data_IF_735309225151
#
_entry.id   IF_735309225151
#
_cell.length_a   1.000
_cell.length_b   1.000
_cell.length_c   1.000
_cell.angle_alpha   90.00
_cell.angle_beta   90.00
_cell.angle_gamma   90.00
#
_symmetry.space_group_name_H-M   'P 1'
#
loop_
_entity.id
_entity.type
_entity.pdbx_description
1 polymer ?
#
# COMPACT_ATOMS: atom_id res chain seq x y z
N UNK A 1 -4.55 17.53 -26.26
CA UNK A 1 -4.85 15.51 -26.22
C UNK A 1 -5.76 15.36 -27.79
N UNK A 2 -6.57 15.31 -28.56
CA UNK A 2 -7.12 15.16 -29.68
C UNK A 2 -6.59 15.00 -30.60
N UNK A 3 -5.40 16.23 -30.46
CA UNK A 3 -4.32 16.36 -32.11
C UNK A 3 -3.38 15.28 -31.69
N UNK A 4 -2.53 14.77 -30.29
CA UNK A 4 -2.19 13.78 -30.01
C UNK A 4 -2.37 12.22 -30.33
N UNK A 5 -3.47 12.09 -29.76
CA UNK A 5 -4.32 10.79 -29.68
C UNK A 5 -4.50 10.91 -31.88
N UNK A 6 -5.03 11.50 -32.70
CA UNK A 6 -5.15 11.31 -33.77
C UNK A 6 -3.60 11.25 -34.72
N UNK A 7 -2.52 12.03 -34.27
CA UNK A 7 -1.33 11.61 -34.66
C UNK A 7 -0.16 10.67 -34.42
N UNK A 8 -0.89 9.88 -33.26
CA UNK A 8 0.51 9.34 -32.39
C UNK A 8 -0.73 7.74 -31.82
N UNK A 9 -1.85 8.12 -31.47
CA UNK A 9 -2.36 7.06 -30.73
C UNK A 9 -2.62 7.14 -29.33
N UNK A 10 -3.53 6.71 -28.80
CA UNK A 10 -3.98 6.43 -27.13
C UNK A 10 -2.32 6.72 -26.10
N UNK A 11 -1.73 5.11 -26.71
CA UNK A 11 -0.15 4.84 -25.65
C UNK A 11 0.55 6.11 -25.76
N UNK A 12 0.66 7.18 -26.35
CA UNK A 12 1.28 8.43 -26.21
C UNK A 12 0.23 9.47 -24.75
N UNK A 13 -0.47 8.66 -24.41
CA UNK A 13 -1.74 9.69 -23.12
C UNK A 13 -1.65 9.17 -22.02
N UNK A 14 -1.83 9.11 -21.24
CA UNK A 14 -1.85 9.13 -19.87
C UNK A 14 -2.87 10.21 -19.20
N UNK A 15 -3.56 9.46 -17.63
CA UNK A 15 -3.98 9.93 -16.44
C UNK A 15 -3.54 9.68 -15.60
N UNK A 16 -3.27 10.67 -14.04
CA UNK A 16 -2.24 10.43 -12.74
C UNK A 16 -3.53 10.87 -11.70
N UNK A 17 -4.57 9.85 -11.33
CA UNK A 17 -5.45 10.44 -10.46
C UNK A 17 -4.95 10.55 -8.92
N UNK A 18 -5.98 10.38 -8.20
CA UNK A 18 -5.66 10.92 -6.53
C UNK A 18 -6.59 9.80 -6.04
N UNK A 19 -5.79 9.21 -4.59
CA UNK A 19 -6.49 8.62 -3.57
C UNK A 19 -7.61 9.97 -2.68
N UNK A 20 -7.53 11.04 -2.99
CA UNK A 20 -8.44 11.93 -2.00
C UNK A 20 -9.48 11.87 -2.79
N UNK A 21 -10.20 11.81 -4.04
CA UNK A 21 -11.28 11.81 -4.45
C UNK A 21 -12.25 10.89 -3.80
N UNK A 22 -13.53 10.61 -4.14
CA UNK A 22 -14.49 10.08 -4.28
C UNK A 22 -14.68 8.66 -5.05
N UNK A 23 -15.02 7.81 -4.45
CA UNK A 23 -15.20 6.31 -5.75
C UNK A 23 -15.56 6.78 -7.11
N UNK A 24 -16.89 8.03 -6.90
CA UNK A 24 -17.25 8.42 -7.85
C UNK A 24 -16.21 9.00 -8.93
N UNK A 25 -15.71 10.17 -8.02
CA UNK A 25 -14.48 10.49 -9.18
C UNK A 25 -12.91 9.96 -9.69
N UNK A 26 -12.60 8.85 -8.95
CA UNK A 26 -11.48 7.61 -9.32
C UNK A 26 -12.44 6.84 -10.47
N UNK A 27 -13.78 6.55 -10.11
CA UNK A 27 -14.57 5.60 -11.10
C UNK A 27 -14.57 6.06 -12.72
N UNK A 28 -14.99 7.41 -12.52
CA UNK A 28 -15.08 8.67 -13.79
C UNK A 28 -13.55 8.43 -14.13
N UNK A 29 -12.80 8.84 -13.58
CA UNK A 29 -11.56 9.50 -14.10
C UNK A 29 -11.00 8.64 -15.00
N UNK A 30 -10.74 7.21 -14.40
CA UNK A 30 -10.09 5.91 -15.06
C UNK A 30 -10.93 5.76 -15.96
N UNK A 31 -12.51 5.39 -15.92
CA UNK A 31 -13.19 5.44 -17.29
C UNK A 31 -12.96 6.32 -18.89
N UNK A 32 -12.96 7.85 -18.12
CA UNK A 32 -12.63 8.72 -18.76
C UNK A 32 -11.33 8.68 -19.65
N UNK A 33 -10.71 8.20 -18.89
CA UNK A 33 -8.96 7.94 -20.14
C UNK A 33 -9.19 6.99 -20.49
N UNK A 34 -9.68 5.13 -20.13
CA UNK A 34 -9.73 4.54 -20.96
C UNK A 34 -10.69 4.55 -22.16
N UNK A 35 -11.80 5.11 -22.19
CA UNK A 35 -12.25 5.94 -23.42
C UNK A 35 -12.13 6.95 -24.41
N UNK A 36 -11.73 7.88 -23.50
CA UNK A 36 -11.35 9.13 -24.38
C UNK A 36 -10.28 9.21 -24.79
N UNK A 37 -8.77 7.89 -24.38
CA UNK A 37 -7.65 8.09 -25.08
C UNK A 37 -7.28 7.01 -25.35
N UNK A 38 -8.46 6.02 -25.04
CA UNK A 38 -8.28 5.20 -25.72
C UNK A 38 -6.88 3.83 -25.20
N UNK A 39 -6.43 4.25 -24.25
CA UNK A 39 -5.26 3.66 -23.05
C UNK A 39 -5.82 3.18 -21.80
N UNK A 40 -5.20 2.00 -21.59
CA UNK A 40 -4.89 1.74 -19.92
C UNK A 40 -3.87 2.52 -18.94
N UNK A 41 -3.18 3.50 -19.61
CA UNK A 41 -2.28 3.92 -18.47
C UNK A 41 -2.97 5.34 -18.07
N UNK A 42 -3.71 4.78 -16.55
CA UNK A 42 -3.74 5.30 -15.70
C UNK A 42 -3.65 4.92 -14.53
N UNK A 43 -3.32 5.76 -13.47
CA UNK A 43 -2.75 5.09 -12.01
C UNK A 43 -3.13 6.21 -11.11
N UNK A 44 -2.62 5.92 -9.86
CA UNK A 44 -2.78 6.75 -8.82
C UNK A 44 -1.65 6.71 -7.71
N UNK A 45 -1.74 7.55 -7.07
CA UNK A 45 -0.60 8.01 -5.86
C UNK A 45 -0.86 6.64 -4.81
N UNK A 46 -1.37 5.74 -4.56
CA UNK A 46 -0.93 3.98 -3.95
C UNK A 46 -0.02 3.16 -4.62
N UNK A 47 0.14 3.64 -6.01
CA UNK A 47 1.62 3.27 -6.78
C UNK A 47 3.01 3.91 -5.87
N UNK A 48 3.24 4.89 -5.40
CA UNK A 48 4.54 5.21 -4.38
C UNK A 48 3.47 5.34 -2.88
N UNK A 49 2.29 5.17 -2.45
CA UNK A 49 2.42 4.45 -1.09
C UNK A 49 1.99 3.34 -0.88
N UNK A 50 1.56 2.44 -1.09
CA UNK A 50 0.90 0.84 -0.83
C UNK A 50 1.23 -0.24 -1.69
N UNK A 51 1.38 0.05 -3.08
CA UNK A 51 1.79 -0.88 -3.62
C UNK A 51 2.21 -2.09 -3.28
N UNK A 52 3.88 -2.14 -3.03
CA UNK A 52 4.29 -3.14 -2.22
C UNK A 52 3.45 -3.93 -1.13
N UNK A 53 2.80 -3.53 -0.31
CA UNK A 53 1.25 -4.36 1.03
C UNK A 53 0.49 -4.96 -0.33
N UNK A 54 -0.06 -4.10 -0.87
CA UNK A 54 -1.31 -4.38 -1.99
C UNK A 54 -1.09 -5.57 -2.44
N UNK A 55 0.31 -6.00 -2.74
CA UNK A 55 0.98 -6.95 -4.20
C UNK A 55 1.48 -7.86 -2.74
N UNK A 56 1.85 -7.91 -1.75
CA UNK A 56 1.88 -8.88 -1.36
C UNK A 56 0.62 -9.52 -0.27
N UNK A 57 -0.19 -8.75 0.17
CA UNK A 57 -1.78 -8.78 0.41
C UNK A 57 -2.59 -9.94 -0.38
N UNK A 58 -2.28 -9.18 -2.05
CA UNK A 58 -3.06 -10.21 -2.72
C UNK A 58 -2.55 -11.28 -3.19
N UNK A 59 -0.92 -11.46 -3.28
CA UNK A 59 -0.20 -13.18 -3.08
C UNK A 59 -0.59 -13.64 -1.95
N UNK A 60 -0.79 -13.05 -0.58
CA UNK A 60 -0.85 -13.59 0.99
C UNK A 60 -2.05 -14.32 1.33
N UNK A 61 -2.83 -13.18 0.87
CA UNK A 61 -4.54 -14.10 1.27
C UNK A 61 -5.68 -13.55 0.25
N UNK A 62 -5.08 -13.07 -1.27
CA UNK A 62 -5.97 -13.09 -1.92
C UNK A 62 -6.76 -11.66 -2.02
N UNK A 63 -6.50 -10.69 -1.37
CA UNK A 63 -7.07 -9.65 -1.10
C UNK A 63 -5.99 -8.31 -0.92
N UNK A 64 -6.11 -7.32 -1.72
CA UNK A 64 -5.52 -5.88 -1.15
C UNK A 64 -5.65 -4.98 -0.36
N UNK A 65 -7.09 -5.54 0.44
CA UNK A 65 -7.61 -4.61 1.52
C UNK A 65 -7.50 -5.02 2.92
N UNK A 66 -7.52 -4.35 4.10
CA UNK A 66 -6.95 -4.68 5.18
C UNK A 66 -7.91 -5.93 5.84
N UNK A 67 -7.49 -6.56 6.63
CA UNK A 67 -8.61 -8.27 6.79
C UNK A 67 -8.97 -7.91 8.10
N UNK A 68 -9.16 -6.93 8.81
CA UNK A 68 -9.50 -6.45 10.17
C UNK A 68 -10.00 -4.48 9.94
N UNK A 69 -10.99 -3.95 10.59
CA UNK A 69 -11.58 -2.62 10.94
C UNK A 69 -10.25 -2.32 11.98
N UNK A 70 -9.94 -0.94 12.23
CA UNK A 70 -8.96 -0.77 13.57
C UNK A 70 -9.29 -0.71 14.21
N UNK A 71 -10.74 -1.06 14.49
CA UNK A 71 -11.55 -0.56 16.32
C UNK A 71 -11.10 -1.47 16.37
N UNK A 72 -10.75 -3.05 15.81
CA UNK A 72 -10.24 -4.24 16.31
C UNK A 72 -9.44 -4.51 17.07
N UNK A 73 -8.82 -3.37 17.13
CA UNK A 73 -7.38 -3.20 18.08
C UNK A 73 -8.39 -2.99 19.68
N UNK A 74 -9.74 -3.28 20.23
CA UNK A 74 -10.03 -3.14 21.39
C UNK A 74 -10.12 -4.25 21.84
N UNK A 75 -10.23 -5.08 21.17
CA UNK A 75 -10.38 -7.03 20.88
C UNK A 75 -9.18 -7.95 21.07
N UNK A 76 -7.96 -7.06 20.90
CA UNK A 76 -6.57 -7.81 20.79
C UNK A 76 -6.22 -7.73 22.26
N UNK A 77 -5.16 -8.70 22.57
CA UNK A 77 -4.44 -8.91 23.41
C UNK A 77 -3.19 -8.39 23.55
N UNK A 78 -3.00 -8.86 21.80
CA UNK A 78 -0.94 -7.91 21.16
C UNK A 78 -1.39 -7.21 20.00
N UNK A 79 -0.61 -5.98 20.01
CA UNK A 79 -0.83 -5.79 18.83
C UNK A 79 0.68 -5.05 18.68
N UNK A 80 0.75 -5.04 17.03
CA UNK A 80 2.02 -5.07 16.77
C UNK A 80 1.97 -3.52 15.82
N UNK A 81 2.70 -2.68 16.31
CA UNK A 81 2.50 -1.94 15.21
C UNK A 81 4.37 -0.94 14.51
N UNK A 82 4.30 -1.15 13.45
CA UNK A 82 5.44 -1.25 12.69
C UNK A 82 5.45 0.09 11.53
N UNK A 83 6.66 0.62 11.36
CA UNK A 83 7.15 1.67 10.10
C UNK A 83 5.86 2.34 9.97
N UNK A 84 5.21 2.84 11.69
CA UNK A 84 3.92 3.66 11.22
C UNK A 84 3.99 4.61 12.97
N UNK A 85 3.55 6.02 12.79
CA UNK A 85 3.46 6.86 13.58
C UNK A 85 1.71 7.23 14.02
N UNK A 86 0.98 6.62 14.22
CA UNK A 86 -0.69 6.88 14.71
C UNK A 86 -0.90 7.74 14.87
N UNK A 87 -0.37 8.47 15.99
CA UNK A 87 -0.60 9.37 17.29
C UNK A 87 -0.85 10.58 16.26
N UNK A 88 0.45 10.56 15.10
CA UNK A 88 0.62 11.90 14.36
C UNK A 88 -0.16 11.91 12.73
N UNK A 89 -0.17 10.75 12.22
CA UNK A 89 -0.90 10.27 10.80
C UNK A 89 -2.22 9.81 11.04
N UNK A 90 -2.60 9.34 12.01
CA UNK A 90 -3.85 8.97 12.40
C UNK A 90 -4.52 8.90 13.98
N UNK A 91 -4.61 10.01 14.54
CA UNK A 91 -4.44 10.68 15.75
C UNK A 91 -5.97 9.47 16.66
N UNK A 92 -7.14 10.39 16.05
CA UNK A 92 -8.29 9.45 16.13
C UNK A 92 -8.11 7.71 16.15
N UNK A 93 -7.42 7.06 15.32
CA UNK A 93 -7.41 5.66 15.42
C UNK A 93 -6.24 5.48 16.71
N UNK A 94 -5.51 6.35 16.46
CA UNK A 94 -3.90 5.65 17.83
C UNK A 94 -4.54 5.43 19.48
N UNK A 95 -6.31 6.56 19.37
CA UNK A 95 -6.66 6.11 20.72
C UNK A 95 -6.55 4.65 20.87
N UNK A 96 -7.42 4.24 19.96
CA UNK A 96 -7.80 3.15 20.17
C UNK A 96 -6.56 1.78 20.58
N UNK A 97 -5.64 2.18 19.91
CA UNK A 97 -4.26 1.28 20.71
C UNK A 97 -3.83 1.78 21.83
N UNK A 98 -3.88 3.11 22.47
CA UNK A 98 -3.32 3.54 23.59
C UNK A 98 -4.67 3.13 24.85
N UNK A 99 -6.12 3.05 24.40
CA UNK A 99 -6.66 2.48 25.39
C UNK A 99 -6.43 0.89 26.09
N UNK A 100 -6.48 -0.20 24.30
CA UNK A 100 -6.36 -1.52 24.38
C UNK A 100 -4.89 -1.59 25.57
N UNK A 101 -4.09 -0.58 25.12
CA UNK A 101 -2.61 -1.10 26.22
C UNK A 101 -2.76 -0.74 27.67
N UNK A 102 -3.78 0.50 27.59
CA UNK A 102 -4.33 0.34 29.29
C UNK A 102 -5.29 -0.27 29.74
N UNK A 103 -5.43 -0.86 28.64
CA UNK A 103 -6.90 -2.17 29.28
C UNK A 103 -6.17 -3.36 29.54
N UNK A 104 -4.82 -3.65 29.25
CA UNK A 104 -3.49 -4.61 29.18
C UNK A 104 -3.35 -5.00 28.08
N UNK A 105 -3.59 -5.02 26.96
CA UNK A 105 -3.39 -5.50 25.43
C UNK A 105 -1.28 -5.16 25.90
N UNK A 106 -0.81 -6.38 25.27
CA UNK A 106 0.49 -6.28 25.04
C UNK A 106 0.95 -5.06 23.39
N UNK A 107 1.27 -4.03 23.77
CA UNK A 107 1.50 -3.01 22.46
C UNK A 107 2.97 -3.28 22.49
N UNK A 108 3.49 -4.18 20.86
CA UNK A 108 4.71 -3.72 20.76
C UNK A 108 4.83 -2.57 19.59
N UNK A 109 5.66 -1.35 19.85
CA UNK A 109 5.97 -0.41 18.50
C UNK A 109 7.38 -0.82 18.62
N UNK A 110 7.63 -1.04 17.10
CA UNK A 110 8.78 -1.00 16.31
C UNK A 110 9.18 0.31 15.03
N UNK A 111 10.38 0.89 15.38
CA UNK A 111 10.60 2.11 14.61
C UNK A 111 12.13 2.47 15.02
N UNK A 112 12.58 2.49 13.76
CA UNK A 112 14.05 3.05 14.02
C UNK A 112 14.32 4.48 15.15
N UNK A 113 13.46 5.22 15.20
CA UNK A 113 13.73 6.20 15.97
C UNK A 113 12.50 6.41 16.96
N UNK A 114 12.47 6.71 18.26
CA UNK A 114 12.05 6.80 19.51
C UNK A 114 10.64 7.80 19.04
N UNK A 115 9.50 6.98 19.43
CA UNK A 115 7.90 7.67 18.86
C UNK A 115 7.26 8.08 20.23
N UNK A 116 6.34 8.57 19.96
CA UNK A 116 5.17 9.15 21.22
C UNK A 116 4.49 7.88 21.73
N UNK A 117 3.61 7.30 21.03
CA UNK A 117 3.31 5.70 21.15
C UNK A 117 4.23 5.16 22.42
N UNK A 118 5.57 4.75 21.69
CA UNK A 118 6.35 4.03 23.17
C UNK A 118 6.37 4.30 24.58
N UNK A 119 5.46 4.98 24.59
CA UNK A 119 5.32 5.91 26.26
C UNK A 119 4.44 4.80 26.64
N UNK A 120 3.14 4.03 25.55
CA UNK A 120 2.19 3.02 26.03
C UNK A 120 2.52 2.05 25.64
N UNK A 121 3.77 2.17 25.03
CA UNK A 121 4.72 0.54 24.57
C UNK A 121 4.55 -0.69 25.83
N UNK A 122 3.96 -1.99 25.69
CA UNK A 122 5.26 -2.64 26.78
C UNK A 122 6.27 -3.27 25.89
N UNK A 123 6.60 -3.05 24.32
CA UNK A 123 7.63 -3.63 24.26
C UNK A 123 8.06 -2.10 23.00
N UNK A 124 9.26 -1.64 23.62
CA UNK A 124 9.59 -0.63 22.61
C UNK A 124 10.60 -1.08 21.94
N UNK A 125 10.26 -1.05 20.58
CA UNK A 125 11.09 -1.55 19.83
C UNK A 125 12.34 -0.83 18.85
N UNK A 126 13.52 -0.62 19.14
CA UNK A 126 14.29 0.46 18.03
C UNK A 126 14.80 -0.32 16.86
N UNK A 127 15.19 -0.64 16.52
CA UNK A 127 16.05 -1.08 15.39
C UNK A 127 16.80 -0.47 14.12
N UNK A 128 17.74 -1.11 13.68
CA UNK A 128 18.38 -0.06 12.03
C UNK A 128 17.49 -0.01 10.88
N UNK A 129 17.46 1.25 11.20
CA UNK A 129 16.93 1.39 9.04
C UNK A 129 17.26 0.35 8.40
N UNK A 130 16.29 -0.05 7.60
CA UNK A 130 16.53 -1.50 6.01
C UNK A 130 16.90 -2.66 6.90
N UNK A 131 16.62 -2.98 8.10
CA UNK A 131 17.22 -4.21 8.80
C UNK A 131 15.39 -4.84 8.57
N UNK A 132 14.17 -4.67 8.13
CA UNK A 132 13.27 -5.22 8.51
C UNK A 132 12.65 -6.53 8.41
N UNK A 133 13.79 -7.19 7.29
CA UNK A 133 13.38 -8.28 6.72
C UNK A 133 14.14 -9.30 7.66
N UNK A 134 15.54 -8.73 8.38
CA UNK A 134 16.15 -9.40 8.76
C UNK A 134 15.59 -9.99 10.16
N UNK A 135 14.58 -8.80 10.82
CA UNK A 135 14.09 -8.46 11.97
C UNK A 135 12.66 -9.76 11.91
N UNK A 136 12.19 -9.59 11.03
CA UNK A 136 10.68 -10.55 10.90
C UNK A 136 11.28 -12.02 10.55
N UNK A 137 11.98 -11.94 9.73
CA UNK A 137 12.88 -13.39 9.55
C UNK A 137 12.72 -13.72 11.17
N UNK A 138 13.98 -13.43 11.95
CA UNK A 138 14.16 -13.56 13.00
C UNK A 138 13.25 -14.16 13.83
N UNK A 139 12.56 -13.50 13.80
CA UNK A 139 10.92 -13.79 14.42
C UNK A 139 10.10 -14.60 14.25
N UNK A 140 9.54 -14.72 12.82
CA UNK A 140 9.51 -16.32 12.21
C UNK A 140 10.35 -17.10 12.55
N UNK A 141 11.83 -17.56 12.77
CA UNK A 141 12.46 -18.24 13.05
C UNK A 141 11.94 -18.54 14.31
N UNK A 142 11.98 -17.54 15.27
CA UNK A 142 11.60 -18.08 16.72
C UNK A 142 10.34 -18.49 17.06
N UNK A 143 9.19 -18.55 16.14
CA UNK A 143 7.77 -19.09 16.20
C UNK A 143 7.94 -20.53 15.82
N UNK A 144 8.78 -20.36 14.91
CA UNK A 144 9.14 -21.88 14.11
C UNK A 144 9.96 -23.07 14.99
N UNK A 145 10.93 -22.54 15.43
CA UNK A 145 11.85 -23.22 16.42
C UNK A 145 11.60 -23.91 17.34
N UNK A 146 10.73 -22.43 18.37
CA UNK A 146 9.98 -23.21 19.91
C UNK A 146 8.68 -23.63 19.18
N UNK A 147 8.17 -24.13 17.63
CA UNK A 147 6.99 -24.61 17.93
C UNK A 147 5.52 -23.75 18.33
N UNK A 148 5.34 -22.58 18.33
CA UNK A 148 4.99 -21.26 18.39
C UNK A 148 3.64 -21.24 17.68
N UNK A 149 3.92 -21.76 16.48
CA UNK A 149 2.41 -21.92 15.71
C UNK A 149 1.04 -22.71 15.78
N UNK A 150 0.45 -22.01 14.98
CA UNK A 150 -0.78 -23.15 14.92
C UNK A 150 -1.05 -23.93 14.09
N UNK A 151 -0.66 -25.29 14.22
CA UNK A 151 -0.31 -26.08 13.10
C UNK A 151 -2.34 -26.40 12.46
N UNK A 152 -3.11 -26.24 13.09
CA UNK A 152 -4.24 -26.84 12.56
C UNK A 152 -4.43 -25.98 11.66
N UNK A 153 -4.63 -24.22 12.09
CA UNK A 153 -4.85 -23.46 11.12
C UNK A 153 -3.84 -23.12 9.75
N UNK A 154 -2.64 -23.61 10.20
CA UNK A 154 -1.62 -23.92 8.95
C UNK A 154 -1.98 -25.04 7.85
N UNK A 155 -2.12 -26.25 8.33
CA UNK A 155 -3.05 -27.32 7.97
C UNK A 155 -4.37 -27.38 7.12
N UNK A 156 -4.84 -26.25 7.81
CA UNK A 156 -6.55 -25.81 6.94
C UNK A 156 -6.33 -24.80 5.85
N UNK A 157 -5.45 -23.98 6.02
CA UNK A 157 -5.50 -22.22 5.58
C UNK A 157 -4.40 -21.71 4.83
N UNK A 158 -3.03 -22.70 4.98
CA UNK A 158 -1.40 -21.89 4.56
C UNK A 158 -0.72 -22.71 3.75
N UNK A 159 -0.78 -22.64 2.68
CA UNK A 159 0.59 -23.15 1.74
C UNK A 159 1.92 -22.70 2.06
N UNK A 160 2.63 -23.25 1.40
CA UNK A 160 4.45 -23.15 1.35
C UNK A 160 4.73 -22.95 3.20
N UNK A 161 4.34 -23.43 4.25
CA UNK A 161 5.03 -23.59 5.28
C UNK A 161 6.48 -23.97 4.95
N UNK A 162 6.52 -25.32 4.64
CA UNK A 162 7.48 -26.00 4.81
C UNK A 162 8.98 -25.23 4.33
N UNK A 163 8.15 -24.29 3.00
CA UNK A 163 9.19 -23.55 2.92
C UNK A 163 9.93 -22.56 2.66
N UNK A 164 8.71 -21.84 4.02
CA UNK A 164 8.95 -20.72 4.74
C UNK A 164 10.31 -21.22 5.90
N UNK A 165 9.76 -22.37 6.95
CA UNK A 165 10.70 -23.08 7.21
C UNK A 165 12.09 -23.33 6.98
N UNK A 166 12.03 -23.71 5.42
CA UNK A 166 13.42 -23.92 5.34
C UNK A 166 13.99 -22.63 5.72
N UNK A 167 13.31 -21.53 4.62
CA UNK A 167 14.04 -20.03 4.46
C UNK A 167 14.61 -19.65 5.84
N UNK A 168 13.75 -19.70 6.81
CA UNK A 168 13.88 -18.74 7.79
C UNK A 168 14.97 -19.57 8.96
N UNK A 169 15.48 -20.59 8.41
CA UNK A 169 16.36 -21.52 9.41
C UNK A 169 18.10 -20.62 9.80
N UNK A 170 17.71 -19.74 8.51
CA UNK A 170 19.31 -18.91 8.99
C UNK A 170 19.05 -17.66 9.81
N UNK A 171 18.13 -17.44 9.85
CA UNK A 171 17.60 -16.01 10.84
C UNK A 171 18.01 -15.92 12.23
N UNK A 172 18.35 -16.71 12.74
CA UNK A 172 18.34 -16.92 14.28
C UNK A 172 18.68 -15.75 15.08
N UNK A 173 18.08 -15.00 15.95
CA UNK A 173 18.18 -14.69 16.65
C UNK A 173 19.87 -13.44 16.69
N UNK A 174 19.86 -14.90 17.28
CA UNK A 174 21.73 -14.28 17.36
C UNK A 174 22.66 -13.55 16.37
N UNK A 175 22.13 -14.53 15.19
CA UNK A 175 23.09 -14.09 13.65
C UNK A 175 22.27 -12.71 13.09
N UNK A 176 21.19 -12.27 13.80
CA UNK A 176 20.38 -11.12 13.32
C UNK A 176 20.43 -10.24 14.44
N UNK A 177 21.18 -9.80 15.27
CA UNK A 177 21.14 -9.30 16.44
C UNK A 177 22.18 -7.74 15.57
N UNK A 178 23.27 -8.75 15.33
CA UNK A 178 24.22 -7.26 14.78
C UNK A 178 23.62 -6.65 13.50
N UNK A 179 22.82 -7.42 12.87
CA UNK A 179 22.00 -6.56 11.40
C UNK A 179 21.17 -5.56 11.96
N UNK A 180 20.55 -6.05 12.74
CA UNK A 180 18.78 -5.61 13.21
C UNK A 180 19.72 -4.26 14.22
N UNK A 181 20.45 -4.87 14.94
CA UNK A 181 20.89 -3.69 16.44
C UNK A 181 20.19 -4.26 17.59
N UNK A 182 19.33 -5.08 17.46
CA UNK A 182 18.32 -5.95 18.11
C UNK A 182 18.64 -6.99 18.89
N UNK A 183 18.75 -6.74 20.52
CA UNK A 183 19.45 -8.33 20.99
C UNK A 183 18.36 -9.53 20.91
N UNK A 184 19.03 -10.94 20.54
CA UNK A 184 18.08 -11.70 20.34
C UNK A 184 17.91 -12.08 21.47
N UNK A 185 17.37 -11.86 23.07
CA UNK A 185 16.85 -12.37 23.91
C UNK A 185 15.64 -11.43 24.09
N UNK A 186 16.04 -10.19 23.54
CA UNK A 186 14.70 -9.22 23.33
C UNK A 186 13.57 -9.88 21.98
N UNK A 187 14.37 -10.48 20.59
CA UNK A 187 13.64 -10.90 19.87
C UNK A 187 12.89 -12.04 20.00
N UNK A 188 13.63 -12.98 20.98
CA UNK A 188 12.90 -13.92 21.58
C UNK A 188 11.80 -13.61 22.20
N UNK A 189 11.77 -12.79 22.98
CA UNK A 189 11.05 -12.58 24.24
C UNK A 189 9.52 -11.90 23.48
N UNK A 190 9.73 -10.67 22.72
CA UNK A 190 8.66 -10.34 21.91
C UNK A 190 8.11 -11.08 21.17
N UNK A 191 8.95 -12.02 20.12
CA UNK A 191 8.29 -13.06 19.84
C UNK A 191 7.43 -14.00 19.80
N UNK A 192 7.62 -14.62 21.47
CA UNK A 192 6.95 -15.52 22.45
C UNK A 192 5.68 -14.96 22.62
N UNK A 193 5.60 -13.18 22.98
CA UNK A 193 4.38 -12.56 23.57
C UNK A 193 3.60 -12.41 21.81
N UNK A 194 4.34 -12.51 21.10
CA UNK A 194 3.20 -12.11 19.71
C UNK A 194 2.52 -13.66 20.00
N UNK A 195 3.28 -14.12 19.22
CA UNK A 195 2.83 -16.04 19.29
C UNK A 195 1.89 -16.58 19.92
N UNK A 196 1.85 -16.52 21.54
CA UNK A 196 1.46 -17.11 22.57
C UNK A 196 0.15 -16.14 23.13
N UNK A 197 -0.37 -14.94 22.36
CA UNK A 197 -1.15 -13.65 22.49
C UNK A 197 -2.87 -14.54 21.83
N UNK A 198 -3.30 -14.92 22.25
CA UNK A 198 -5.13 -15.40 21.84
C UNK A 198 -5.30 -15.01 20.42
N UNK A 199 -5.56 -13.13 20.46
CA UNK A 199 -5.74 -12.39 19.28
C UNK A 199 -4.50 -11.12 19.23
N UNK A 200 -3.90 -11.35 17.93
CA UNK A 200 -2.87 -10.27 17.75
C UNK A 200 -3.32 -9.74 16.43
N UNK A 201 -3.14 -8.50 16.02
CA UNK A 201 -3.04 -7.35 15.32
C UNK A 201 -1.75 -6.87 14.47
N UNK A 202 -1.87 -6.84 13.76
CA UNK A 202 -0.56 -6.07 13.06
C UNK A 202 -0.99 -4.73 12.57
N UNK A 203 -0.82 -3.51 12.69
CA UNK A 203 -0.90 -2.29 11.83
C UNK A 203 0.73 -2.05 11.34
N UNK A 204 0.90 -1.60 10.15
CA UNK A 204 1.81 -0.74 9.76
C UNK A 204 2.17 0.41 8.44
N UNK A 205 2.79 0.94 8.47
CA UNK A 205 2.67 2.45 7.92
C UNK A 205 3.71 2.48 6.48
N UNK A 206 4.21 3.52 5.98
CA UNK A 206 4.96 3.97 4.99
C UNK A 206 6.46 3.06 5.02
N UNK A 207 7.08 3.17 6.68
CA UNK A 207 8.30 2.40 7.53
C UNK A 207 8.24 0.85 6.60
N UNK A 208 7.35 0.40 6.56
CA UNK A 208 7.25 -0.86 5.91
C UNK A 208 7.15 -1.16 4.50
N UNK A 209 6.53 -0.39 3.71
CA UNK A 209 5.73 -0.20 2.40
C UNK A 209 6.72 0.48 1.60
N UNK A 210 7.45 1.79 2.00
CA UNK A 210 7.93 2.83 1.15
C UNK A 210 9.86 2.23 1.44
N UNK A 211 10.09 1.06 1.23
CA UNK A 211 11.30 0.65 1.28
C UNK A 211 11.71 -0.42 -0.59
N UNK A 212 12.97 -0.52 -0.91
CA UNK A 212 13.55 -1.32 -1.61
C UNK A 212 12.91 -2.99 -1.87
N UNK A 213 13.15 -3.71 -0.57
CA UNK A 213 12.23 -4.76 0.02
C UNK A 213 10.91 -4.03 0.63
N UNK A 214 9.93 -3.31 -0.05
CA UNK A 214 8.54 -3.08 0.67
C UNK A 214 7.89 -4.34 0.20
N UNK A 215 7.83 -5.22 -0.64
CA UNK A 215 7.04 -5.78 -0.50
C UNK A 215 7.57 -6.87 0.40
N UNK A 216 8.70 -7.77 0.46
CA UNK A 216 8.92 -8.58 1.03
C UNK A 216 8.87 -8.45 3.31
N UNK A 217 9.22 -7.39 3.39
CA UNK A 217 8.61 -6.48 4.66
C UNK A 217 7.09 -6.73 4.85
N UNK A 218 6.39 -6.70 4.20
CA UNK A 218 5.06 -7.05 4.03
C UNK A 218 4.72 -8.56 4.01
N UNK A 219 5.53 -9.16 3.28
CA UNK A 219 4.81 -10.49 3.28
C UNK A 219 5.29 -11.05 4.47
N UNK A 220 6.77 -10.96 5.16
CA UNK A 220 7.18 -11.10 6.64
C UNK A 220 5.80 -10.84 7.48
N UNK A 221 5.47 -10.04 7.70
CA UNK A 221 4.30 -9.55 8.36
C UNK A 221 3.01 -10.18 8.01
N UNK A 222 2.89 -10.43 6.69
CA UNK A 222 1.95 -11.91 6.38
C UNK A 222 1.70 -13.07 7.30
N UNK A 223 3.36 -13.29 6.51
CA UNK A 223 3.73 -14.70 7.11
C UNK A 223 3.36 -14.81 9.05
N UNK A 224 3.90 -13.78 9.54
CA UNK A 224 3.62 -13.98 10.76
C UNK A 224 2.18 -14.32 11.56
N UNK A 225 1.24 -13.47 10.84
CA UNK A 225 0.13 -13.57 10.91
C UNK A 225 -0.47 -15.10 10.64
N UNK A 226 -0.44 -15.78 9.45
CA UNK A 226 -1.04 -16.87 9.13
C UNK A 226 -0.09 -18.17 9.75
N UNK A 227 0.87 -18.09 10.19
CA UNK A 227 1.55 -19.07 10.87
C UNK A 227 1.14 -19.18 12.26
N UNK A 228 0.65 -18.14 12.28
CA UNK A 228 -0.20 -18.22 14.28
C UNK A 228 -1.45 -17.96 14.30
N UNK A 229 -2.06 -17.91 12.90
CA UNK A 229 -3.83 -18.04 13.11
C UNK A 229 -4.58 -16.74 12.93
N UNK A 230 -3.25 -15.42 13.25
CA UNK A 230 -4.08 -13.84 13.58
C UNK A 230 -4.61 -13.57 12.53
N UNK A 231 -5.62 -14.57 11.59
CA UNK A 231 -6.03 -13.66 10.59
C UNK A 231 -7.56 -14.81 10.40
N UNK A 232 -9.04 -13.31 9.87
CA UNK A 232 -10.39 -14.20 9.71
C UNK A 232 -10.88 -14.23 11.11
N UNK A 233 -10.36 -13.87 12.60
CA UNK A 233 -10.74 -14.11 13.62
C UNK A 233 -11.08 -12.54 14.31
N UNK A 234 -12.38 -12.43 15.01
CA UNK A 234 -12.77 -11.01 15.59
C UNK A 234 -11.13 -10.60 16.37
N UNK A 235 -10.53 -9.74 16.64
CA UNK A 235 -9.14 -9.17 17.48
C UNK A 235 -7.82 -9.71 16.56
N UNK A 236 -8.31 -10.16 15.60
CA UNK A 236 -6.79 -10.51 14.93
C UNK A 236 -7.08 -9.91 13.38
N UNK A 237 -5.53 -9.67 12.96
CA UNK A 237 -5.48 -8.91 11.86
C UNK A 237 -4.04 -8.54 11.00
N UNK A 238 -4.64 -7.75 9.50
CA UNK A 238 -3.51 -7.27 9.46
C UNK A 238 -3.74 -5.82 8.23
N UNK A 239 -3.29 -4.80 8.86
CA UNK A 239 -3.98 -3.38 9.13
C UNK A 239 -2.76 -2.44 8.15
N UNK A 240 -2.42 -2.67 7.03
CA UNK A 240 -1.93 -1.40 6.33
C UNK A 240 -2.23 0.04 6.60
N UNK A 241 -1.79 0.76 7.67
CA UNK A 241 -2.18 2.32 7.49
C UNK A 241 -2.30 3.28 6.26
N UNK A 242 -3.34 3.23 5.80
CA UNK A 242 -3.38 4.25 4.64
C UNK A 242 -3.27 5.65 5.07
N UNK A 243 -2.59 6.48 4.44
CA UNK A 243 -2.28 7.90 4.49
C UNK A 243 -3.61 8.62 4.11
N UNK A 244 -3.77 8.63 2.97
CA UNK A 244 -4.90 8.92 2.32
C UNK A 244 -6.33 8.30 2.50
N UNK A 245 -7.25 9.56 2.66
CA UNK A 245 -8.69 9.29 2.54
C UNK A 245 -9.57 7.56 2.00
N UNK A 246 -8.83 7.58 0.88
CA UNK A 246 -9.72 6.96 -0.61
C UNK A 246 -8.97 6.23 -1.10
N UNK A 247 -7.81 5.74 -0.28
CA UNK A 247 -6.34 4.94 -1.19
C UNK A 247 -7.23 3.40 -1.80
N UNK A 248 -7.80 2.53 -0.65
CA UNK A 248 -8.86 1.79 -0.89
C UNK A 248 -9.60 1.73 -2.12
N UNK A 249 -10.46 3.28 -1.70
CA UNK A 249 -11.80 2.97 -2.63
C UNK A 249 -10.87 3.38 -4.51
N UNK A 250 -10.16 3.73 -4.26
CA UNK A 250 -9.90 4.16 -5.57
C UNK A 250 -9.13 3.23 -6.37
N UNK A 251 -8.34 2.12 -5.40
CA UNK A 251 -8.08 1.31 -6.28
C UNK A 251 -9.03 -0.17 -6.25
N UNK A 252 -10.30 0.49 -5.47
CA UNK A 252 -11.14 -0.81 -5.88
C UNK A 252 -12.26 -0.50 -7.34
N UNK A 253 -12.11 1.50 -6.76
CA UNK A 253 -12.93 1.93 -8.35
C UNK A 253 -12.37 1.66 -10.43
N UNK A 254 -10.72 0.91 -10.02
CA UNK A 254 -10.13 0.44 -11.13
C UNK A 254 -9.37 1.88 -11.62
N UNK A 255 -8.72 2.37 -10.43
CA UNK A 255 -7.97 3.56 -11.04
C UNK A 255 -6.45 2.91 -10.85
N UNK A 256 -6.30 2.10 -11.36
CA UNK A 256 -4.69 1.33 -11.43
C UNK A 256 -5.01 0.39 -13.07
N UNK A 257 -3.66 0.43 -13.60
CA UNK A 257 -3.44 0.33 -14.97
C UNK A 257 -3.72 -0.75 -15.89
N UNK A 258 -3.68 -1.94 -14.43
CA UNK A 258 -3.75 -3.40 -15.30
C UNK A 258 -4.95 -4.09 -14.31
N UNK A 259 -6.29 -3.27 -13.65
CA UNK A 259 -7.55 -3.63 -14.09
C UNK A 259 -8.89 -2.94 -13.99
N UNK A 260 -9.92 -3.42 -14.15
CA UNK A 260 -10.74 -2.61 -14.03
C UNK A 260 -11.73 -2.57 -12.58
N UNK A 261 -12.74 -2.24 -12.55
CA UNK A 261 -13.32 -2.07 -11.11
C UNK A 261 -13.18 -3.65 -10.30
N UNK A 262 -13.42 -3.30 -9.13
CA UNK A 262 -13.23 -4.85 -8.44
C UNK A 262 -11.96 -5.40 -8.77
N UNK A 263 -10.75 -4.84 -9.03
CA UNK A 263 -9.45 -5.76 -9.83
C UNK A 263 -9.39 -6.92 -10.94
N UNK A 264 -10.33 -6.63 -11.35
CA UNK A 264 -10.92 -7.22 -12.75
C UNK A 264 -9.43 -6.80 -13.88
N UNK A 265 -8.69 -7.89 -13.82
CA UNK A 265 -8.10 -7.88 -15.10
C UNK A 265 -8.08 -7.60 -16.15
N UNK A 266 -7.60 -6.41 -16.74
CA UNK A 266 -7.92 -5.88 -18.38
C UNK A 266 -7.90 -6.87 -19.25
N UNK A 267 -6.65 -7.77 -19.40
CA UNK A 267 -6.29 -8.92 -20.21
C UNK A 267 -7.53 -9.95 -20.19
N UNK A 268 -8.68 -9.95 -19.18
CA UNK A 268 -9.33 -10.81 -19.57
C UNK A 268 -10.39 -10.75 -20.06
N UNK A 269 -10.74 -11.13 -21.60
CA UNK A 269 -11.74 -10.60 -22.84
C UNK A 269 -12.64 -11.22 -22.47
N UNK A 270 -13.35 -11.61 -21.11
CA UNK A 270 -14.89 -12.12 -20.83
C UNK A 270 -15.36 -10.52 -20.00
N UNK A 271 -14.25 -9.98 -18.96
CA UNK A 271 -14.44 -9.22 -18.34
C UNK A 271 -13.63 -7.57 -18.61
N UNK A 272 -13.29 -7.75 -20.15
CA UNK A 272 -13.10 -6.61 -21.09
C UNK A 272 -14.50 -6.70 -21.52
N UNK A 273 -15.11 -7.63 -22.58
CA UNK A 273 -16.57 -7.33 -23.17
C UNK A 273 -17.52 -6.48 -22.35
N UNK A 274 -17.74 -7.22 -21.15
CA UNK A 274 -18.55 -6.72 -20.47
C UNK A 274 -18.66 -5.12 -20.01
N UNK A 275 -17.42 -4.58 -19.68
CA UNK A 275 -16.90 -3.33 -19.71
C UNK A 275 -17.09 -2.30 -21.09
N UNK A 276 -17.03 -2.90 -22.20
CA UNK A 276 -17.03 -2.89 -23.37
C UNK A 276 -18.62 -2.45 -24.02
N UNK A 277 -19.55 -3.67 -23.38
CA UNK A 277 -21.03 -3.46 -23.75
C UNK A 277 -21.61 -2.19 -22.51
N UNK A 278 -20.80 -2.29 -21.34
CA UNK A 278 -22.02 -1.20 -20.56
C UNK A 278 -20.98 -0.26 -20.52
N UNK A 279 -20.06 0.31 -21.38
CA UNK A 279 -19.98 1.45 -21.97
C UNK A 279 -19.79 2.03 -23.08
N UNK A 280 -19.99 1.00 -23.92
CA UNK A 280 -20.61 1.38 -25.12
C UNK A 280 -19.26 1.87 -26.08
N UNK A 281 -18.12 0.89 -25.89
CA UNK A 281 -16.38 1.47 -26.70
C UNK A 281 -15.78 0.30 -26.39
N UNK A 282 -14.81 0.16 -27.25
CA UNK A 282 -13.79 -0.87 -27.32
C UNK A 282 -12.66 -0.07 -26.75
N UNK A 283 -12.23 -1.38 -25.57
CA UNK A 283 -11.38 -0.66 -24.80
C UNK A 283 -9.76 -1.37 -24.98
N UNK A 284 -8.65 -0.70 -24.55
CA UNK A 284 -7.49 -1.28 -24.84
C UNK A 284 -7.13 -2.78 -24.14
N UNK A 285 -6.90 -3.83 -24.81
CA UNK A 285 -6.82 -4.92 -24.21
C UNK A 285 -5.45 -5.36 -23.47
N UNK A 286 -4.43 -4.10 -23.53
CA UNK A 286 -3.42 -4.92 -22.72
C UNK A 286 -3.07 -4.12 -21.66
N UNK A 287 -2.06 -3.94 -20.55
CA UNK A 287 -1.87 -3.75 -19.02
C UNK A 287 -1.47 -1.77 -19.60
N UNK A 288 -1.95 -1.17 -19.12
CA UNK A 288 -1.24 0.01 -18.82
C UNK A 288 0.02 0.34 -17.78
N UNK A 289 0.37 1.31 -17.93
CA UNK A 289 1.67 1.72 -17.26
C UNK A 289 1.65 2.33 -16.01
N UNK A 290 2.40 1.85 -15.44
CA UNK A 290 2.28 1.98 -13.96
C UNK A 290 2.74 4.05 -13.99
N UNK A 291 2.38 4.66 -12.73
CA UNK A 291 2.73 5.97 -12.70
C UNK A 291 4.63 6.42 -12.83
N UNK A 292 5.25 5.48 -12.06
CA UNK A 292 6.64 5.16 -12.57
C UNK A 292 7.32 5.51 -14.43
N UNK A 293 6.82 4.21 -14.46
CA UNK A 293 6.80 4.06 -16.43
C UNK A 293 6.51 5.46 -17.36
N UNK A 294 5.36 5.66 -16.71
CA UNK A 294 4.53 6.98 -17.29
C UNK A 294 5.56 7.89 -17.22
N UNK A 295 6.24 8.33 -15.60
CA UNK A 295 7.24 9.24 -15.75
C UNK A 295 8.73 8.85 -16.66
N UNK A 296 9.16 7.96 -16.85
CA UNK A 296 10.38 7.26 -17.34
C UNK A 296 9.86 7.50 -18.84
N UNK A 297 8.75 7.42 -18.86
CA UNK A 297 8.30 7.15 -20.71
C UNK A 297 8.20 8.63 -21.14
N UNK A 298 8.03 10.01 -20.19
CA UNK A 298 7.39 11.00 -20.45
C UNK A 298 9.13 11.70 -21.34
N UNK A 299 10.23 11.43 -20.12
CA UNK A 299 11.24 11.72 -20.46
C UNK A 299 11.93 10.87 -21.68
N UNK A 300 11.95 9.89 -22.16
CA UNK A 300 12.40 9.73 -23.03
C UNK A 300 11.21 9.70 -24.51
N UNK A 301 9.98 11.13 -24.13
CA UNK A 301 9.49 11.12 -25.31
C UNK A 301 8.89 10.19 -26.16
N UNK A 302 8.08 8.98 -24.93
CA UNK A 302 6.75 8.24 -25.66
C UNK A 302 6.20 8.34 -24.62
N UNK A 303 5.56 9.40 -23.76
CA UNK A 303 3.84 10.04 -23.45
C UNK A 303 4.32 11.32 -24.17
N UNK A 304 3.26 12.09 -24.53
CA UNK A 304 3.22 13.59 -24.91
C UNK A 304 2.27 14.31 -23.99
N UNK A 305 1.27 13.79 -23.66
CA UNK A 305 0.09 14.09 -22.90
C UNK A 305 -0.25 13.54 -22.01
N UNK A 306 -0.84 14.60 -20.55
CA UNK A 306 -0.99 14.08 -19.33
C UNK A 306 -2.41 15.14 -18.77
N UNK A 307 -2.94 14.13 -17.77
CA UNK A 307 -3.97 14.90 -17.44
C UNK A 307 -4.16 14.32 -15.80
N UNK A 308 -3.44 15.06 -14.85
CA UNK A 308 -3.19 14.92 -13.42
C UNK A 308 -4.59 15.28 -12.63
N UNK A 309 -5.30 15.06 -12.29
CA UNK A 309 -6.58 15.59 -11.03
C UNK A 309 -6.43 14.64 -9.53
N UNK A 310 -5.91 15.72 -8.94
CA UNK A 310 -5.83 16.17 -7.48
C UNK A 310 -4.38 15.60 -6.99
N UNK A 311 -3.67 15.63 -7.67
CA UNK A 311 -2.54 14.99 -7.19
C UNK A 311 -1.38 16.19 -7.68
N UNK A 312 0.16 16.62 -6.59
CA UNK A 312 1.14 17.11 -7.15
C UNK A 312 2.50 16.66 -7.26
N UNK A 313 2.79 15.82 -8.52
CA UNK A 313 3.92 14.73 -8.68
C UNK A 313 5.25 15.89 -8.51
N UNK A 314 5.34 17.31 -9.30
CA UNK A 314 6.09 17.92 -8.87
C UNK A 314 6.76 18.10 -7.57
N UNK A 315 6.37 17.88 -6.76
CA UNK A 315 6.06 18.27 -4.99
C UNK A 315 6.45 16.54 -4.36
N UNK A 316 5.17 15.82 -4.86
CA UNK A 316 5.49 14.47 -3.51
C UNK A 316 6.20 13.54 -4.58
N UNK A 317 6.40 13.19 -5.72
CA UNK A 317 7.26 12.20 -6.24
C UNK A 317 8.71 11.72 -5.34
N UNK A 318 9.16 10.47 -5.61
CA UNK A 318 10.40 10.34 -4.77
C UNK A 318 11.16 11.27 -5.03
N UNK A 319 11.38 11.40 -6.81
CA UNK A 319 12.37 12.05 -7.14
C UNK A 319 11.66 12.93 -7.90
N UNK A 320 12.31 14.31 -6.98
CA UNK A 320 11.60 15.59 -7.63
C UNK A 320 12.10 16.08 -8.67
N UNK A 321 13.13 15.76 -9.21
CA UNK A 321 13.94 16.29 -10.46
C UNK A 321 13.94 15.84 -11.43
N UNK A 322 13.60 14.44 -11.32
CA UNK A 322 13.29 13.31 -12.38
C UNK A 322 11.59 13.53 -12.88
N UNK A 323 10.95 13.74 -11.64
CA UNK A 323 9.09 14.66 -11.69
C UNK A 323 9.35 15.48 -12.66
N UNK A 324 9.79 16.44 -12.41
CA UNK A 324 9.90 18.33 -12.90
C UNK A 324 9.99 17.87 -14.47
N UNK A 325 11.47 17.30 -14.77
CA UNK A 325 11.86 16.95 -15.80
C UNK A 325 10.95 16.26 -16.49
N UNK A 326 10.33 15.21 -16.13
CA UNK A 326 8.79 14.57 -16.90
C UNK A 326 8.24 15.69 -17.30
N UNK A 327 7.48 16.25 -16.37
CA UNK A 327 6.32 17.31 -16.52
C UNK A 327 6.35 18.05 -17.48
N UNK A 328 7.81 19.06 -17.60
CA UNK A 328 8.41 19.69 -18.43
C UNK A 328 8.92 19.25 -20.38
N UNK A 329 8.80 18.16 -20.50
CA UNK A 329 8.83 17.38 -21.63
C UNK A 329 7.40 17.04 -22.25
N UNK A 330 6.60 17.26 -21.59
CA UNK A 330 5.35 17.45 -21.83
C UNK A 330 4.77 18.18 -23.12
N UNK A 331 3.90 17.41 -24.16
CA UNK A 331 3.60 18.45 -25.14
C UNK A 331 2.39 19.12 -24.53
N UNK A 332 1.64 18.61 -23.75
CA UNK A 332 0.15 19.20 -23.06
C UNK A 332 -0.27 18.48 -22.03
N UNK A 333 -0.29 19.16 -20.62
CA UNK A 333 -0.44 18.90 -19.60
C UNK A 333 -1.80 19.33 -19.27
N UNK A 334 -2.90 18.85 -18.58
CA UNK A 334 -4.11 19.20 -17.79
C UNK A 334 -3.77 19.16 -16.53
N UNK A 335 -4.07 19.78 -15.76
CA UNK A 335 -3.69 19.80 -14.18
C UNK A 335 -5.25 20.14 -13.40
N UNK A 336 -6.03 19.09 -13.01
CA UNK A 336 -7.40 19.49 -11.62
C UNK A 336 -7.01 19.53 -10.64
N UNK A 337 -6.96 20.53 -9.87
CA UNK A 337 -6.56 20.77 -8.30
C UNK A 337 -7.52 22.13 -7.44
N UNK A 338 -7.83 21.59 -6.39
CA UNK A 338 -8.37 22.78 -5.25
C UNK A 338 -7.37 23.96 -5.29
N UNK A 339 -6.19 23.64 -5.29
CA UNK A 339 -4.81 24.46 -5.12
C UNK A 339 -3.94 24.72 -6.06
N UNK A 340 -2.80 26.04 -6.25
CA UNK A 340 -2.58 26.23 -7.25
C UNK A 340 -1.49 25.26 -6.99
N UNK A 341 -0.83 24.09 -7.34
CA UNK A 341 0.01 23.50 -6.92
C UNK A 341 1.42 23.76 -7.63
N UNK A 342 2.54 23.01 -7.54
CA UNK A 342 4.15 22.80 -8.10
C UNK A 342 3.48 22.07 -9.60
N UNK A 343 3.03 21.12 -9.21
CA UNK A 343 2.61 20.54 -10.93
C UNK A 343 1.82 21.71 -11.64
N UNK A 344 0.70 22.69 -10.98
CA UNK A 344 -0.23 23.44 -11.99
C UNK A 344 1.15 24.33 -13.23
N UNK A 345 2.15 24.74 -12.06
CA UNK A 345 3.49 25.69 -13.11
C UNK A 345 3.27 24.89 -14.37
N UNK A 346 3.62 23.58 -14.71
CA UNK A 346 3.64 23.36 -15.61
C UNK A 346 2.77 23.29 -16.66
N UNK A 347 1.23 22.94 -16.08
CA UNK A 347 0.13 23.14 -16.82
C UNK A 347 -0.25 23.96 -18.27
N UNK A 348 -0.54 23.63 -18.93
CA UNK A 348 -0.73 24.43 -20.38
C UNK A 348 -2.71 24.65 -19.48
N UNK A 349 -3.24 23.86 -19.09
CA UNK A 349 -4.55 24.12 -18.48
C UNK A 349 -5.15 24.12 -17.18
N UNK A 350 -5.50 24.74 -16.59
CA UNK A 350 -5.97 24.35 -15.24
C UNK A 350 -7.42 24.48 -15.00
N UNK A 351 -7.95 23.27 -14.43
CA UNK A 351 -9.19 23.60 -13.83
C UNK A 351 -9.31 23.34 -12.33
N UNK A 352 -10.14 24.73 -11.28
CA UNK A 352 -10.43 24.51 -10.37
C UNK A 352 -11.17 23.15 -10.09
N UNK A 353 -10.86 22.50 -9.12
CA UNK A 353 -12.01 21.57 -8.32
C UNK A 353 -12.02 22.18 -6.86
N UNK A 354 -13.31 21.72 -6.64
CA UNK A 354 -14.28 21.43 -5.25
C UNK A 354 -13.73 21.08 -4.20
N UNK A 355 -13.56 21.16 -3.14
CA UNK A 355 -12.97 20.79 -1.82
C UNK A 355 -14.26 19.44 -1.21
N UNK A 356 -13.99 18.60 -0.38
CA UNK A 356 -14.88 17.87 0.30
C UNK A 356 -15.88 18.36 0.56
N UNK A 357 -15.51 19.82 1.19
CA UNK A 357 -17.08 20.16 2.11
C UNK A 357 -17.86 20.86 0.61
N UNK A 358 -17.71 21.37 -0.25
CA UNK A 358 -18.05 22.33 -1.25
C UNK A 358 -18.68 21.49 -2.41
N UNK A 359 -18.90 20.18 -1.95
CA UNK A 359 -19.04 19.11 -3.00
C UNK A 359 -19.95 18.07 -2.68
N UNK A 360 -21.07 17.42 -2.67
CA UNK A 360 -22.19 16.47 -2.79
C UNK A 360 -21.71 14.73 -3.71
N UNK A 361 -21.40 14.07 -2.73
CA UNK A 361 -20.90 12.90 -3.06
C UNK A 361 -19.77 12.52 -2.80
#
# INVERSE_FOLDING_TARGET
FLKILNSNGGDFLCGFGSAKGTNEEAYLFQKFIRQAFGTNNVDHCTRLCHASSVAALMEGIGSGAVSAPFTAADDSDCIMVIGARPEQNHPVAATYLKQAAKKGAKLLVFDPRKQNLMRYASHPVIFKPGCDVALLNSMLHVIIEEKLYDEQYIQAHVEGFEALRKKVKDFSPEKMEEISGVSANYVREFSRIYANSEKSIIFWGMGISQHVHGTDNSRCLIALSLITGHVGRPGTGLHPLRGQNNVQGASDAGLIPMVYPNYQSVEDIDVRNFFEDKWGRSLDPSKGLTVVEIMNRIVNSRIFGMYVMGENPAMSDPDQNHARLALSKLKHLVVQDSFFTETAWFADVIFPASAQPEKAG
#
